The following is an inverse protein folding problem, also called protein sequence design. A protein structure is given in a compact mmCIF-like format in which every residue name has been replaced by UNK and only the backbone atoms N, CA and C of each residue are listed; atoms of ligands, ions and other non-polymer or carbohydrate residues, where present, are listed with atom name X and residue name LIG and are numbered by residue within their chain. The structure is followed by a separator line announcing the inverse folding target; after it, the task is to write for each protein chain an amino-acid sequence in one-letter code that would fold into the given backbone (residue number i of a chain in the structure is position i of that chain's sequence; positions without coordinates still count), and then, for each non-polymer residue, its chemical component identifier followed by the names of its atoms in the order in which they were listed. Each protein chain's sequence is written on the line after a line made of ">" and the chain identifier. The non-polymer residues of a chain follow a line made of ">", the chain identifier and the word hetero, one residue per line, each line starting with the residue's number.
data_IF_557111301206
#
_entry.id   IF_557111301206
#
_cell.length_a   1.000
_cell.length_b   1.000
_cell.length_c   1.000
_cell.angle_alpha   90.00
_cell.angle_beta   90.00
_cell.angle_gamma   90.00
#
_symmetry.space_group_name_H-M   'P 1'
#
loop_
_entity.id
_entity.type
_entity.pdbx_description
1 polymer ?
#
# COMPACT_ATOMS: atom_id res chain seq x y z
N UNK A 1 7.17 -1.31 -8.34
CA UNK A 1 8.04 -0.43 -9.58
C UNK A 1 7.00 0.58 -9.39
N UNK A 2 6.11 1.03 -8.43
CA UNK A 2 5.04 2.40 -8.14
C UNK A 2 5.78 3.35 -7.29
N UNK A 3 6.94 3.77 -7.41
CA UNK A 3 7.86 4.83 -6.90
C UNK A 3 7.42 6.04 -7.76
N UNK A 4 6.86 6.19 -8.84
CA UNK A 4 7.34 7.22 -9.94
C UNK A 4 6.51 8.71 -9.76
N UNK A 5 4.65 8.11 -9.28
CA UNK A 5 3.84 8.66 -9.61
C UNK A 5 3.29 10.20 -8.62
N UNK A 6 4.22 10.30 -7.15
CA UNK A 6 4.03 11.20 -5.73
C UNK A 6 5.15 12.25 -6.61
N UNK A 7 5.68 12.71 -7.10
CA UNK A 7 6.58 13.58 -7.55
C UNK A 7 6.24 14.95 -8.14
N UNK A 8 5.26 14.65 -8.41
CA UNK A 8 4.63 16.21 -9.19
C UNK A 8 3.55 16.93 -8.42
N UNK A 9 3.00 16.43 -7.28
CA UNK A 9 2.18 17.04 -6.14
C UNK A 9 3.15 17.43 -5.08
N UNK A 10 3.74 18.48 -4.76
CA UNK A 10 4.67 18.85 -3.38
C UNK A 10 4.03 18.46 -2.25
N UNK A 11 4.21 16.67 -2.16
CA UNK A 11 3.34 16.16 -1.16
C UNK A 11 4.79 14.93 -0.85
N UNK A 12 5.64 15.06 1.18
CA UNK A 12 6.33 14.25 1.39
C UNK A 12 6.12 12.69 0.90
N UNK A 13 6.53 11.83 0.69
CA UNK A 13 6.96 9.83 0.89
C UNK A 13 6.03 9.62 1.43
N UNK A 14 4.74 9.00 1.23
CA UNK A 14 3.63 8.43 2.18
C UNK A 14 4.61 7.51 2.96
N UNK A 15 4.90 7.37 4.07
CA UNK A 15 5.87 6.75 4.83
C UNK A 15 4.47 5.53 5.52
N UNK A 16 4.91 4.38 5.67
CA UNK A 16 4.15 3.14 5.95
C UNK A 16 4.14 3.44 7.55
N UNK A 17 3.00 3.60 8.15
CA UNK A 17 2.90 4.04 9.68
C UNK A 17 3.12 2.41 10.14
N UNK A 18 3.84 2.23 10.49
CA UNK A 18 4.27 1.11 11.66
C UNK A 18 3.99 1.17 13.06
N UNK A 19 2.44 0.68 13.65
CA UNK A 19 2.37 0.38 15.12
C UNK A 19 3.21 -0.90 15.55
N UNK A 20 4.22 -1.20 16.57
CA UNK A 20 4.78 -1.79 17.53
C UNK A 20 4.24 -1.50 19.29
N UNK A 21 3.98 -3.04 19.32
CA UNK A 21 3.35 -2.97 20.76
C UNK A 21 4.12 -3.74 21.34
N UNK A 22 4.75 -3.49 22.37
CA UNK A 22 6.00 -4.30 22.75
C UNK A 22 6.48 -3.95 24.73
N UNK A 23 6.48 -5.29 25.09
CA UNK A 23 6.84 -4.87 26.58
C UNK A 23 8.24 -4.00 27.07
N UNK A 24 9.06 -4.67 26.61
CA UNK A 24 10.48 -4.16 26.71
C UNK A 24 10.73 -2.83 26.20
N UNK A 25 10.79 -2.16 27.09
CA UNK A 25 10.79 -0.39 26.15
C UNK A 25 12.43 -0.46 25.89
N UNK A 26 13.28 -1.20 26.34
CA UNK A 26 14.47 -1.15 26.02
C UNK A 26 14.94 -1.32 24.94
N UNK A 27 14.06 -2.52 24.52
CA UNK A 27 13.95 -2.90 22.78
C UNK A 27 13.44 -1.92 21.77
N UNK A 28 12.27 -1.60 22.86
CA UNK A 28 11.70 -0.47 21.71
C UNK A 28 12.31 1.05 21.33
N UNK A 29 12.98 1.22 22.08
CA UNK A 29 14.24 2.55 21.99
C UNK A 29 15.49 2.12 21.30
N UNK A 30 15.82 0.84 21.48
CA UNK A 30 16.61 0.90 20.23
C UNK A 30 16.21 0.21 19.01
N UNK A 31 14.79 0.28 18.65
CA UNK A 31 14.69 -0.25 17.22
C UNK A 31 14.30 0.87 16.87
N UNK A 32 13.46 1.65 17.67
CA UNK A 32 12.75 3.45 17.10
C UNK A 32 14.08 4.06 16.81
N UNK A 33 14.96 4.30 17.62
CA UNK A 33 16.35 5.14 17.26
C UNK A 33 16.73 4.13 15.96
N UNK A 34 17.20 2.76 15.73
CA UNK A 34 17.60 2.80 14.06
C UNK A 34 17.06 2.56 13.43
N UNK A 35 15.18 2.75 13.22
CA UNK A 35 14.64 2.63 12.33
C UNK A 35 14.75 4.10 11.59
N UNK A 36 14.31 5.12 13.15
CA UNK A 36 14.28 6.53 12.86
C UNK A 36 15.36 7.68 12.00
N UNK A 37 16.44 6.60 12.48
CA UNK A 37 17.91 7.51 11.47
C UNK A 37 18.09 6.68 10.49
N UNK A 38 17.64 5.14 10.02
CA UNK A 38 18.66 4.55 8.95
C UNK A 38 17.05 4.55 7.68
N UNK A 39 15.18 4.99 7.99
CA UNK A 39 14.38 4.27 7.51
C UNK A 39 13.95 5.45 7.60
N UNK A 40 13.62 6.67 8.23
CA UNK A 40 13.10 7.47 8.74
C UNK A 40 12.12 8.37 7.34
N UNK A 41 12.61 8.17 6.06
CA UNK A 41 12.13 8.59 4.75
C UNK A 41 10.83 7.72 4.21
N UNK A 42 11.09 6.33 5.08
CA UNK A 42 9.88 5.51 4.27
C UNK A 42 9.06 4.70 5.53
N UNK A 43 9.78 4.54 6.85
CA UNK A 43 8.42 4.57 7.60
C UNK A 43 8.61 5.18 8.93
N UNK A 44 7.21 5.49 9.51
CA UNK A 44 7.08 6.40 10.74
C UNK A 44 6.60 5.13 11.86
N UNK A 45 7.31 5.21 12.87
CA UNK A 45 7.43 4.13 14.28
C UNK A 45 6.06 4.90 14.78
N UNK A 46 5.42 3.83 15.09
CA UNK A 46 4.42 4.21 16.53
C UNK A 46 4.95 3.25 17.76
N UNK A 47 5.13 3.50 18.71
CA UNK A 47 5.85 2.48 20.10
C UNK A 47 4.59 2.28 21.01
N UNK A 48 3.88 1.38 21.04
CA UNK A 48 2.65 0.69 22.65
C UNK A 48 3.36 0.06 23.40
N UNK A 49 3.08 0.15 24.79
CA UNK A 49 3.29 -0.55 25.65
C UNK A 49 2.32 -1.47 26.43
N UNK A 50 1.00 -0.05 26.29
CA UNK A 50 -0.14 -0.66 26.44
C UNK A 50 -1.44 -1.08 25.66
N UNK A 51 -2.00 -2.32 25.56
CA UNK A 51 -2.63 -2.74 24.85
C UNK A 51 -4.07 -2.00 23.95
N UNK A 52 -4.74 -1.52 25.27
CA UNK A 52 -5.85 -0.98 24.71
C UNK A 52 -5.44 0.42 23.66
N UNK A 53 -4.23 0.99 24.31
CA UNK A 53 -4.17 2.21 23.88
C UNK A 53 -3.14 2.03 22.16
N UNK A 54 -2.65 0.68 21.93
CA UNK A 54 -2.51 0.47 20.73
C UNK A 54 -3.66 0.30 20.03
N UNK A 55 -4.54 -0.44 20.43
CA UNK A 55 -5.86 -1.00 19.55
C UNK A 55 -6.71 0.35 19.25
N UNK A 56 -6.67 1.37 19.72
CA UNK A 56 -7.37 2.15 19.53
C UNK A 56 -7.02 3.59 18.30
N UNK A 57 -5.07 3.46 18.55
CA UNK A 57 -4.43 3.95 17.59
C UNK A 57 -4.48 3.53 15.94
N UNK A 58 -5.07 2.00 16.26
CA UNK A 58 -4.86 1.18 14.91
C UNK A 58 -5.95 2.06 13.52
N UNK A 59 -6.73 2.30 14.41
CA UNK A 59 -8.04 2.82 13.49
C UNK A 59 -7.56 4.72 13.35
N UNK A 60 -7.18 5.57 14.61
CA UNK A 60 -7.41 6.73 14.72
C UNK A 60 -6.42 6.65 13.99
N UNK A 61 -4.99 6.51 13.92
CA UNK A 61 -3.38 7.44 13.32
C UNK A 61 -4.01 6.20 11.73
N UNK A 62 -4.75 5.19 11.46
CA UNK A 62 -4.31 5.00 9.93
C UNK A 62 -3.44 3.76 10.12
N UNK A 63 -2.87 2.75 10.55
CA UNK A 63 -2.08 2.19 10.85
C UNK A 63 -1.50 1.20 9.86
N UNK A 64 -0.39 1.56 9.02
CA UNK A 64 -0.80 0.37 7.75
C UNK A 64 0.21 -0.81 8.29
N UNK A 65 0.95 -1.43 9.41
CA UNK A 65 1.35 -2.41 9.80
C UNK A 65 1.06 -2.84 11.49
N UNK A 66 0.96 -3.17 11.98
CA UNK A 66 0.94 -3.60 13.47
C UNK A 66 1.80 -5.11 13.82
N UNK A 67 2.96 -4.75 14.67
CA UNK A 67 3.62 -6.15 14.73
C UNK A 67 3.25 -5.83 16.60
N UNK A 68 3.28 -7.08 17.01
CA UNK A 68 3.45 -7.08 18.40
C UNK A 68 3.91 -8.76 19.19
N UNK A 69 4.61 -8.15 20.38
CA UNK A 69 4.85 -9.34 21.35
C UNK A 69 4.29 -10.60 21.14
N UNK A 70 4.47 -11.69 20.97
CA UNK A 70 3.51 -13.26 21.40
C UNK A 70 2.94 -12.71 22.95
N UNK A 71 3.68 -12.03 23.53
CA UNK A 71 3.07 -12.44 25.37
C UNK A 71 1.72 -11.15 25.19
N UNK A 72 1.45 -10.45 23.77
CA UNK A 72 0.35 -9.98 24.11
C UNK A 72 -0.98 -10.75 23.01
N UNK A 73 -2.04 -11.24 24.45
CA UNK A 73 -3.33 -12.11 23.30
C UNK A 73 -4.00 -10.84 22.88
N UNK A 74 -3.86 -11.21 21.15
CA UNK A 74 -4.69 -9.85 20.60
C UNK A 74 -5.87 -10.58 19.33
N UNK A 75 -7.12 -10.17 19.77
CA UNK A 75 -7.96 -10.77 18.65
C UNK A 75 -8.00 -9.60 17.14
N UNK A 76 -7.15 -11.00 16.42
CA UNK A 76 -7.14 -10.31 15.12
C UNK A 76 -8.44 -9.79 14.94
N UNK A 77 -9.42 -10.17 14.85
CA UNK A 77 -10.72 -9.59 14.12
C UNK A 77 -10.87 -8.05 14.96
N UNK A 78 -10.32 -7.78 15.94
CA UNK A 78 -10.32 -6.17 16.23
C UNK A 78 -9.26 -5.77 15.60
N UNK A 79 -8.60 -6.24 14.59
CA UNK A 79 -7.62 -5.40 13.20
C UNK A 79 -8.20 -5.06 12.58
N UNK A 80 -7.88 -3.95 12.01
CA UNK A 80 -8.74 -3.44 11.25
C UNK A 80 -8.19 -3.94 9.42
N UNK A 81 -9.36 -4.77 8.90
CA UNK A 81 -8.40 -5.22 7.44
C UNK A 81 -7.48 -4.43 6.83
N UNK A 82 -7.27 -3.50 6.35
CA UNK A 82 -6.28 -2.28 5.89
C UNK A 82 -5.15 -2.47 6.51
N UNK A 83 -4.80 -2.98 7.71
CA UNK A 83 -3.55 -2.28 8.59
C UNK A 83 -3.33 -4.55 8.69
N UNK A 84 -1.81 -4.71 8.33
CA UNK A 84 -1.02 -5.52 8.61
C UNK A 84 -0.40 -6.14 9.64
N UNK A 85 -1.14 -7.22 9.72
CA UNK A 85 -0.32 -7.90 11.43
C UNK A 85 1.16 -8.99 11.38
N UNK A 86 1.27 -8.85 12.30
CA UNK A 86 2.51 -10.13 12.66
C UNK A 86 2.91 -10.02 14.44
N UNK A 87 3.50 -11.27 14.40
CA UNK A 87 4.12 -11.39 15.97
C UNK A 87 5.69 -11.06 15.96
N UNK A 88 6.34 -10.66 16.69
CA UNK A 88 7.37 -10.47 17.22
C UNK A 88 7.48 -11.56 18.19
N UNK A 89 9.22 -12.04 17.93
CA UNK A 89 9.25 -13.41 18.41
C UNK A 89 11.06 -13.50 18.73
N UNK A 90 10.95 -14.24 19.92
CA UNK A 90 12.81 -14.04 20.49
C UNK A 90 13.44 -15.20 19.94
N UNK A 91 12.49 -16.85 19.43
CA UNK A 91 13.14 -17.51 18.19
C UNK A 91 13.45 -17.04 16.54
N UNK A 92 14.17 -17.75 15.95
CA UNK A 92 14.62 -17.13 14.39
C UNK A 92 13.63 -18.42 14.14
N UNK A 93 13.56 -19.72 14.93
CA UNK A 93 12.80 -20.70 13.90
C UNK A 93 11.37 -20.60 13.92
N UNK A 94 10.69 -20.04 14.87
CA UNK A 94 9.55 -19.75 14.91
C UNK A 94 8.56 -18.45 13.80
N UNK A 95 8.43 -19.58 12.66
CA UNK A 95 8.23 -18.35 11.11
C UNK A 95 6.56 -17.89 11.19
N UNK A 96 5.31 -18.55 12.06
CA UNK A 96 4.17 -17.95 12.29
C UNK A 96 3.37 -18.73 13.27
N UNK A 97 3.09 -17.50 14.38
CA UNK A 97 1.76 -18.00 15.34
C UNK A 97 0.50 -18.32 15.03
N UNK A 98 -0.39 -18.83 15.48
CA UNK A 98 -2.03 -18.81 14.96
C UNK A 98 -2.48 -18.09 14.09
N UNK A 99 -1.28 -19.08 12.44
CA UNK A 99 -1.85 -18.37 10.97
C UNK A 99 -0.98 -16.80 10.75
N UNK A 100 -0.88 -16.15 11.95
CA UNK A 100 -0.24 -14.94 11.39
C UNK A 100 1.37 -15.24 11.24
N UNK A 101 2.11 -14.22 10.34
CA UNK A 101 4.08 -14.07 10.33
C UNK A 101 4.41 -13.54 11.83
N UNK A 102 5.27 -14.33 11.85
CA UNK A 102 6.07 -13.79 12.78
C UNK A 102 7.87 -13.40 12.47
N UNK A 103 7.91 -12.58 13.11
CA UNK A 103 9.31 -11.44 13.12
C UNK A 103 10.11 -12.15 14.15
N UNK A 104 11.73 -12.72 13.88
CA UNK A 104 12.35 -12.36 15.17
C UNK A 104 13.05 -11.22 15.34
N UNK A 105 12.78 -11.35 16.86
CA UNK A 105 13.38 -9.50 17.17
C UNK A 105 15.36 -9.21 16.99
N UNK A 106 15.60 -10.78 17.30
CA UNK A 106 17.20 -10.34 17.44
C UNK A 106 18.05 -10.94 15.86
N UNK A 107 17.14 -10.24 14.77
CA UNK A 107 18.07 -10.47 13.44
C UNK A 107 18.68 -9.06 13.05
N UNK A 108 19.32 -9.10 11.98
CA UNK A 108 19.61 -7.79 11.45
C UNK A 108 18.60 -7.08 11.17
N UNK A 109 18.66 -5.88 11.58
CA UNK A 109 17.52 -4.83 10.89
C UNK A 109 17.37 -4.59 10.07
N UNK A 110 18.13 -5.09 8.61
CA UNK A 110 17.50 -4.87 7.19
C UNK A 110 16.51 -5.89 6.86
N UNK A 111 16.69 -6.99 7.51
CA UNK A 111 16.03 -8.40 7.63
C UNK A 111 14.12 -8.07 7.99
N UNK A 112 14.53 -7.46 9.07
CA UNK A 112 12.72 -6.99 10.18
C UNK A 112 12.39 -6.18 8.66
N UNK A 113 13.44 -5.06 8.14
CA UNK A 113 12.58 -3.79 7.53
C UNK A 113 11.95 -4.59 6.29
N UNK A 114 12.63 -5.82 5.46
CA UNK A 114 12.35 -6.59 4.07
C UNK A 114 11.03 -6.88 4.92
N UNK A 115 10.98 -7.78 5.76
CA UNK A 115 9.84 -8.54 6.22
C UNK A 115 8.52 -7.54 6.23
N UNK A 116 8.74 -6.42 7.14
CA UNK A 116 7.58 -5.38 7.26
C UNK A 116 7.39 -5.20 5.65
N UNK A 117 8.66 -4.90 5.00
CA UNK A 117 7.85 -4.18 3.16
C UNK A 117 6.93 -5.35 2.82
N UNK A 118 7.54 -6.39 3.31
CA UNK A 118 6.36 -7.86 2.75
C UNK A 118 5.17 -7.86 3.38
N UNK A 119 5.09 -7.35 4.35
CA UNK A 119 3.41 -7.94 5.02
C UNK A 119 2.74 -6.48 4.49
N UNK A 120 3.39 -5.45 4.70
CA UNK A 120 2.83 -4.48 3.88
C UNK A 120 2.44 -4.58 2.50
N UNK A 121 3.07 -4.75 1.68
CA UNK A 121 3.21 -5.46 -0.07
C UNK A 121 2.08 -6.44 0.04
N UNK A 122 2.07 -7.43 1.25
CA UNK A 122 1.03 -8.85 0.87
C UNK A 122 -0.31 -7.81 1.08
N UNK A 123 -0.12 -7.30 1.96
CA UNK A 123 -1.95 -6.64 2.13
C UNK A 123 -2.26 -5.85 1.31
N UNK A 124 -1.53 -4.58 0.48
CA UNK A 124 -1.97 -4.04 -0.28
C UNK A 124 -2.11 -4.75 -1.44
N UNK A 125 -1.50 -6.24 -1.80
CA UNK A 125 -1.94 -6.71 -2.88
C UNK A 125 -3.00 -7.13 -2.52
N UNK A 126 -3.52 -8.16 -1.39
CA UNK A 126 -4.70 -7.69 -0.59
C UNK A 126 -5.74 -7.43 -0.82
N UNK A 127 -5.57 -6.30 -0.52
CA UNK A 127 -6.47 -5.10 -0.71
C UNK A 127 -6.91 -5.30 -2.38
N UNK A 128 -6.08 -5.51 -3.36
CA UNK A 128 -6.69 -5.86 -4.64
C UNK A 128 -7.44 -6.92 -4.40
N UNK A 129 -7.10 -7.83 -3.98
CA UNK A 129 -8.02 -9.12 -3.49
C UNK A 129 -9.54 -9.17 -2.48
N UNK A 130 -9.32 -8.20 -1.88
CA UNK A 130 -10.53 -7.62 -1.42
C UNK A 130 -11.66 -8.07 -2.47
N UNK A 131 -12.52 -9.10 -2.14
CA UNK A 131 -13.87 -9.55 -2.78
C UNK A 131 -14.18 -8.06 -3.60
N UNK A 132 -13.92 -8.09 -4.85
CA UNK A 132 -14.64 -7.30 -5.76
C UNK A 132 -16.01 -7.97 -5.61
N UNK A 133 -16.96 -6.66 -4.96
CA UNK A 133 -18.13 -6.85 -5.18
C UNK A 133 -18.40 -6.21 -6.78
N UNK A 134 -19.04 -6.89 -7.43
CA UNK A 134 -19.16 -6.88 -9.02
C UNK A 134 -19.41 -5.05 -9.42
N UNK A 135 -18.99 -4.47 -8.60
CA UNK A 135 -18.84 -2.87 -8.80
C UNK A 135 -17.62 -2.28 -8.11
N UNK A 136 -16.45 -2.77 -7.92
CA UNK A 136 -15.12 -2.12 -7.77
C UNK A 136 -14.19 -2.32 -9.22
N UNK A 137 -13.86 -1.13 -9.28
CA UNK A 137 -12.74 -0.51 -10.44
C UNK A 137 -11.41 -1.22 -9.77
N UNK A 138 -11.14 -1.88 -11.01
CA UNK A 138 -9.98 -2.71 -11.16
C UNK A 138 -9.32 -1.56 -11.66
N UNK A 139 -7.45 -1.32 -11.02
CA UNK A 139 -6.85 -0.54 -11.73
C UNK A 139 -5.62 -1.43 -12.32
N UNK A 140 -5.05 -1.56 -13.41
CA UNK A 140 -3.89 -2.20 -14.02
C UNK A 140 -2.84 -1.07 -14.63
N UNK A 141 -1.29 -1.17 -14.02
CA UNK A 141 -0.79 -0.50 -14.86
C UNK A 141 -0.18 -0.93 -15.56
N UNK A 142 0.49 -0.56 -16.61
CA UNK A 142 1.86 -1.00 -17.32
C UNK A 142 2.70 -0.18 -17.70
N UNK A 143 4.03 -0.42 -17.21
CA UNK A 143 5.15 0.16 -17.45
C UNK A 143 6.72 -0.21 -17.96
N UNK A 144 7.55 0.34 -18.45
CA UNK A 144 8.84 0.04 -18.68
C UNK A 144 9.98 0.71 -18.42
N UNK A 145 10.89 0.41 -17.92
CA UNK A 145 12.22 1.64 -17.71
C UNK A 145 12.63 1.57 -19.16
N UNK A 146 13.03 0.76 -20.20
CA UNK A 146 13.18 0.81 -21.34
C UNK A 146 12.23 1.10 -22.39
N UNK A 147 12.30 2.22 -23.54
CA UNK A 147 11.36 2.58 -24.79
C UNK A 147 11.24 0.67 -25.66
N UNK A 148 10.40 0.47 -26.17
CA UNK A 148 10.13 -0.14 -26.96
C UNK A 148 10.14 -1.67 -26.82
N UNK A 149 9.34 -2.06 -25.55
CA UNK A 149 9.53 -2.74 -24.71
C UNK A 149 7.96 -3.49 -25.19
N UNK A 150 7.12 -2.62 -25.45
CA UNK A 150 6.13 -2.98 -26.13
C UNK A 150 4.38 -2.87 -25.00
N UNK A 151 5.44 -2.05 -23.87
CA UNK A 151 4.19 -1.61 -22.59
C UNK A 151 2.44 -0.88 -22.69
N UNK A 152 3.19 -0.19 -24.30
CA UNK A 152 2.15 0.67 -24.44
C UNK A 152 0.79 -0.20 -25.15
N UNK A 153 1.42 -1.03 -26.27
CA UNK A 153 0.69 -2.08 -26.71
C UNK A 153 0.01 -2.87 -25.90
N UNK A 154 0.62 -3.66 -25.21
CA UNK A 154 0.41 -4.54 -24.25
C UNK A 154 -1.37 -3.78 -22.93
N UNK A 155 -0.89 -2.11 -22.79
CA UNK A 155 -2.08 -1.83 -22.27
C UNK A 155 -3.12 -1.22 -22.88
N UNK A 156 -2.84 -1.07 -23.71
CA UNK A 156 -4.06 -0.90 -25.10
C UNK A 156 -4.56 -2.37 -25.47
N UNK A 157 -3.88 -3.72 -25.64
CA UNK A 157 -4.70 -4.77 -25.94
C UNK A 157 -5.19 -5.62 -24.56
N UNK A 158 -4.86 -5.02 -23.26
CA UNK A 158 -5.25 -5.70 -22.08
C UNK A 158 -6.86 -4.17 -21.80
N UNK A 159 -7.05 -3.03 -22.66
CA UNK A 159 -8.19 -2.45 -22.33
C UNK A 159 -9.32 -2.99 -23.31
N UNK A 160 -8.65 -3.36 -24.55
CA UNK A 160 -9.40 -3.75 -25.54
C UNK A 160 -9.94 -5.09 -25.16
N UNK A 161 -9.42 -5.98 -24.44
CA UNK A 161 -9.75 -6.88 -24.25
C UNK A 161 -11.21 -7.14 -22.96
N UNK A 162 -10.70 -6.31 -22.00
CA UNK A 162 -12.08 -6.25 -20.97
C UNK A 162 -13.31 -5.12 -21.78
N UNK A 163 -12.87 -4.58 -22.37
CA UNK A 163 -14.23 -3.64 -23.23
C UNK A 163 -15.05 -4.78 -24.00
N UNK A 164 -13.85 -5.83 -24.89
CA UNK A 164 -14.47 -6.96 -25.56
C UNK A 164 -15.45 -7.89 -25.00
N UNK A 165 -15.05 -7.82 -23.46
CA UNK A 165 -15.96 -8.63 -22.33
C UNK A 165 -17.38 -7.99 -21.86
N UNK A 166 -17.50 -6.88 -22.49
CA UNK A 166 -18.75 -6.01 -22.13
C UNK A 166 -18.34 -4.86 -20.59
N UNK A 167 -16.89 -5.56 -19.97
CA UNK A 167 -16.23 -4.41 -19.11
C UNK A 167 -16.12 -2.72 -19.01
N UNK A 168 -16.97 -2.02 -18.46
CA UNK A 168 -16.48 -0.13 -18.73
C UNK A 168 -15.10 -0.20 -18.45
N UNK A 169 -14.39 -0.12 -19.54
CA UNK A 169 -13.08 0.09 -19.51
C UNK A 169 -12.96 1.44 -19.65
N UNK A 170 -11.35 2.12 -18.91
CA UNK A 170 -11.01 3.14 -19.16
C UNK A 170 -9.72 3.23 -19.60
N UNK A 171 -9.07 3.13 -20.51
CA UNK A 171 -7.72 3.55 -20.46
C UNK A 171 -7.21 4.86 -20.72
N UNK A 172 -6.12 5.07 -19.85
CA UNK A 172 -5.83 6.30 -19.11
C UNK A 172 -3.94 6.43 -19.67
N UNK A 173 -3.57 6.69 -21.05
CA UNK A 173 -2.14 7.40 -21.38
C UNK A 173 -1.68 8.17 -20.88
N UNK A 174 -0.44 7.92 -19.31
CA UNK A 174 0.36 9.14 -19.02
C UNK A 174 2.03 9.32 -19.48
N UNK A 175 2.07 8.48 -20.62
CA UNK A 175 2.83 8.71 -20.84
C UNK A 175 3.23 10.38 -21.77
N UNK A 176 4.91 10.73 -21.75
CA UNK A 176 4.60 12.23 -22.05
C UNK A 176 4.47 13.00 -23.46
N UNK A 177 4.78 11.72 -24.30
CA UNK A 177 4.61 11.68 -26.12
C UNK A 177 3.87 10.44 -26.31
N UNK A 178 2.98 10.04 -25.81
CA UNK A 178 2.05 8.56 -26.24
C UNK A 178 1.07 8.66 -27.20
N UNK A 179 0.89 8.35 -28.26
CA UNK A 179 -0.41 8.66 -29.01
C UNK A 179 -1.19 7.30 -28.79
N UNK A 180 -2.30 7.88 -27.73
CA UNK A 180 -3.55 6.92 -28.02
C UNK A 180 -4.29 6.37 -29.09
N UNK A 181 -4.54 7.65 -30.29
CA UNK A 181 -4.89 7.42 -31.75
C UNK A 181 -4.63 5.98 -32.37
N UNK A 182 -3.08 5.81 -32.38
CA UNK A 182 -2.53 5.01 -32.70
C UNK A 182 -3.25 3.03 -32.54
N UNK A 183 -3.81 3.66 -31.28
CA UNK A 183 -4.31 2.16 -30.91
C UNK A 183 -5.78 2.35 -31.12
N UNK A 184 -6.88 3.35 -30.69
CA UNK A 184 -8.00 3.47 -30.84
C UNK A 184 -8.27 4.73 -31.66
N UNK A 185 -9.61 4.36 -32.10
CA UNK A 185 -10.00 5.67 -33.19
C UNK A 185 -10.86 6.16 -32.31
N UNK A 186 -10.75 7.45 -31.59
CA UNK A 186 -10.90 8.40 -31.08
C UNK A 186 -11.56 9.12 -31.70
N UNK A 187 -13.18 9.53 -31.47
CA UNK A 187 -13.90 10.41 -32.28
C UNK A 187 -14.59 11.25 -30.72
N UNK A 188 -13.67 11.98 -29.59
CA UNK A 188 -13.58 12.49 -28.24
C UNK A 188 -13.31 14.03 -28.50
N UNK A 189 -14.30 14.96 -28.37
CA UNK A 189 -13.89 15.97 -27.90
C UNK A 189 -13.52 16.42 -26.15
N UNK A 190 -12.81 15.53 -25.44
CA UNK A 190 -12.23 15.53 -23.86
C UNK A 190 -11.00 15.33 -24.00
N UNK A 191 -10.18 16.39 -23.24
CA UNK A 191 -8.80 15.93 -23.25
C UNK A 191 -8.38 15.34 -21.43
N UNK A 192 -7.78 15.71 -20.95
CA UNK A 192 -6.92 15.29 -20.18
C UNK A 192 -7.63 16.69 -18.78
N UNK A 193 -7.75 17.55 -19.00
CA UNK A 193 -8.17 18.99 -18.36
C UNK A 193 -9.38 18.82 -18.50
N UNK A 194 -10.27 17.97 -18.96
CA UNK A 194 -12.08 17.60 -18.31
C UNK A 194 -12.26 16.83 -17.44
N UNK A 195 -11.07 15.49 -17.65
CA UNK A 195 -11.48 14.65 -16.45
C UNK A 195 -10.44 15.13 -15.49
N UNK A 196 -9.70 16.12 -15.24
CA UNK A 196 -9.33 17.01 -14.14
C UNK A 196 -9.76 17.63 -13.60
N UNK A 197 -11.15 18.21 -14.23
CA UNK A 197 -12.51 19.21 -13.30
C UNK A 197 -13.34 18.43 -12.80
N UNK A 198 -13.60 17.18 -13.27
CA UNK A 198 -14.40 15.94 -13.12
C UNK A 198 -13.96 15.55 -12.27
N UNK A 199 -12.79 15.40 -11.91
CA UNK A 199 -11.94 14.78 -10.60
C UNK A 199 -12.38 15.58 -9.44
N UNK A 200 -11.62 17.50 -9.94
CA UNK A 200 -11.66 17.58 -8.61
C UNK A 200 -13.30 18.06 -7.95
N UNK A 201 -14.04 18.25 -8.74
CA UNK A 201 -15.58 18.38 -8.92
C UNK A 201 -16.34 17.34 -7.88
N UNK A 202 -15.95 15.97 -7.87
CA UNK A 202 -15.89 14.82 -7.53
C UNK A 202 -15.49 15.19 -5.82
N UNK A 203 -14.45 15.22 -5.94
CA UNK A 203 -13.63 15.90 -4.47
C UNK A 203 -14.41 16.66 -3.74
N UNK A 204 -14.39 17.71 -4.21
CA UNK A 204 -15.32 19.10 -3.44
C UNK A 204 -16.69 18.48 -3.09
N UNK A 205 -17.63 17.51 -3.56
CA UNK A 205 -18.66 17.08 -3.17
C UNK A 205 -18.58 15.72 -1.91
N UNK A 206 -17.47 15.00 -2.01
CA UNK A 206 -17.40 14.58 -0.82
C UNK A 206 -16.58 14.93 0.18
N UNK A 207 -16.92 16.65 0.14
CA UNK A 207 -15.98 17.56 1.63
C UNK A 207 -16.99 18.39 2.24
N UNK A 208 -18.42 18.00 1.44
CA UNK A 208 -19.63 18.56 1.91
C UNK A 208 -20.69 18.11 2.91
N UNK A 209 -20.26 17.14 3.79
CA UNK A 209 -21.12 16.09 4.29
C UNK A 209 -20.26 16.18 6.04
#
# INVERSE_FOLDING_TARGET
>A
MCFLYKRMYGGGFMKIKLAILEKDASYLNRFINVFSTKYAEKIEVYSFTDKNVAMSALDSNRMDVFITSDFFEIDINEIPKRCSFAYFVDSPNVEMINDQPAICKFQKIDLIYKQILNLYSENAGNISNIHMNNDACKIIAFGSPAGGTGSSTMAAACALHFALQGKKTLYLNLEKFGFADMFFKAEGQFDMSDLEKVCAESLRKENVL
#
